data_IF_236041184008
#
_entry.id   IF_236041184008
#
_cell.length_a   1.000
_cell.length_b   1.000
_cell.length_c   1.000
_cell.angle_alpha   90.00
_cell.angle_beta   90.00
_cell.angle_gamma   90.00
#
_symmetry.space_group_name_H-M   'P 1'
#
loop_
_entity.id
_entity.type
_entity.pdbx_description
1 polymer ?
#
# COMPACT_ATOMS: atom_id res chain seq x y z
N UNK A 1 25.20 -11.14 -3.46
CA UNK A 1 25.17 -10.68 -2.55
C UNK A 1 23.56 -10.74 -2.07
N UNK A 2 22.99 -10.79 -1.26
CA UNK A 2 21.33 -11.26 -1.00
C UNK A 2 21.32 -9.51 -1.52
N UNK A 3 19.57 -9.63 -1.89
CA UNK A 3 19.19 -8.83 -2.30
C UNK A 3 18.88 -8.10 -1.37
N UNK A 4 18.89 -7.04 -0.63
CA UNK A 4 17.80 -6.52 0.88
C UNK A 4 17.01 -5.32 0.18
N UNK A 5 15.88 -5.74 0.22
CA UNK A 5 14.71 -5.05 -0.93
C UNK A 5 14.60 -3.94 0.70
N UNK A 6 14.91 -2.35 0.24
CA UNK A 6 14.50 -1.55 1.07
C UNK A 6 12.64 -0.97 1.08
N UNK A 7 12.53 -1.21 2.47
CA UNK A 7 10.71 -1.05 2.74
C UNK A 7 10.41 0.29 1.78
N UNK A 8 10.83 1.33 1.97
CA UNK A 8 10.96 2.89 1.44
C UNK A 8 10.43 2.67 0.13
N UNK A 9 11.38 1.84 -0.57
CA UNK A 9 11.28 1.72 -2.25
C UNK A 9 10.03 1.13 -2.76
N UNK A 10 9.65 -0.06 -1.83
CA UNK A 10 8.65 -0.63 -2.43
C UNK A 10 7.12 -0.07 -1.44
N UNK A 11 7.32 0.93 -0.47
CA UNK A 11 6.73 1.40 0.08
C UNK A 11 6.01 3.17 -1.13
N UNK A 12 6.97 3.69 -1.66
CA UNK A 12 6.78 4.32 -2.88
C UNK A 12 5.97 3.73 -4.16
N UNK A 13 6.44 2.58 -4.53
CA UNK A 13 5.83 1.96 -5.97
C UNK A 13 4.36 1.77 -5.65
N UNK A 14 3.96 1.61 -4.06
CA UNK A 14 2.52 0.80 -3.72
C UNK A 14 2.14 2.27 -3.51
N UNK A 15 2.26 3.53 -3.25
CA UNK A 15 1.70 4.49 -3.47
C UNK A 15 1.07 5.05 -5.01
N UNK A 16 3.03 5.05 -5.62
CA UNK A 16 2.81 5.54 -7.26
C UNK A 16 1.29 4.76 -7.55
N UNK A 17 1.45 3.21 -7.55
CA UNK A 17 0.57 2.29 -8.05
C UNK A 17 -1.29 2.71 -7.94
N UNK A 18 -1.52 2.84 -6.40
CA UNK A 18 -2.34 3.09 -6.29
C UNK A 18 -3.04 4.77 -6.83
N UNK A 19 -2.00 5.98 -6.50
CA UNK A 19 -2.25 6.74 -6.67
C UNK A 19 -2.67 6.85 -8.53
N UNK A 20 -2.31 6.13 -9.23
CA UNK A 20 -2.29 6.10 -11.04
C UNK A 20 -3.49 5.45 -11.03
N UNK A 21 -4.21 4.03 -10.24
CA UNK A 21 -5.28 3.35 -10.18
C UNK A 21 -6.39 4.61 -10.19
N UNK A 22 -5.79 5.87 -9.62
CA UNK A 22 -7.31 6.55 -8.99
C UNK A 22 -7.56 6.38 -7.99
N UNK A 23 -7.11 5.86 -6.83
CA UNK A 23 -7.41 5.20 -5.53
C UNK A 23 -6.91 6.51 -4.75
N UNK A 24 -7.57 6.42 -3.35
CA UNK A 24 -6.93 7.92 -2.51
C UNK A 24 -6.29 7.01 -1.13
N UNK A 25 -4.79 7.93 -1.09
CA UNK A 25 -4.02 7.93 -0.47
C UNK A 25 -3.68 8.73 0.76
N UNK A 26 -3.78 8.46 1.43
CA UNK A 26 -3.91 9.28 2.99
C UNK A 26 -2.71 8.62 3.81
N UNK A 27 -2.22 10.32 4.72
CA UNK A 27 -0.74 9.65 5.77
C UNK A 27 -1.91 9.99 7.16
N UNK A 28 -1.75 9.03 7.97
CA UNK A 28 -2.45 8.70 9.43
C UNK A 28 -1.34 8.27 10.28
N UNK A 29 -1.10 9.29 11.40
CA UNK A 29 -0.36 8.44 12.32
C UNK A 29 1.39 7.98 12.15
N UNK A 30 1.84 8.88 10.75
CA UNK A 30 3.33 8.41 10.52
C UNK A 30 3.24 7.32 9.30
N UNK A 31 1.86 6.91 9.02
CA UNK A 31 2.12 5.69 7.88
C UNK A 31 0.84 6.09 6.64
N UNK A 32 1.24 5.65 5.90
CA UNK A 32 0.59 5.94 4.36
C UNK A 32 -0.48 4.19 4.37
N UNK A 33 -1.64 4.98 3.61
CA UNK A 33 -2.83 4.07 3.70
C UNK A 33 -3.34 4.34 2.59
N UNK A 34 -4.14 3.11 1.56
CA UNK A 34 -4.74 3.40 0.66
C UNK A 34 -6.49 3.47 1.49
N UNK A 35 -7.51 4.00 0.74
CA UNK A 35 -8.88 4.32 0.76
C UNK A 35 -8.66 2.92 -0.43
N UNK A 36 -9.86 2.16 -0.85
CA UNK A 36 -10.36 1.15 -1.67
C UNK A 36 -11.75 1.04 -1.35
N UNK A 37 -12.20 1.82 -2.87
CA UNK A 37 -14.22 1.41 -2.58
C UNK A 37 -14.03 1.09 -3.90
N UNK A 38 -14.80 -0.27 -3.70
CA UNK A 38 -15.30 -1.80 -4.16
C UNK A 38 -16.76 -1.38 -4.32
N UNK A 39 -17.36 -1.38 -5.97
CA UNK A 39 -18.75 -1.38 -5.81
C UNK A 39 -18.94 -2.74 -6.17
N UNK A 40 -20.11 -3.92 -5.53
CA UNK A 40 -21.11 -4.37 -5.41
C UNK A 40 -22.34 -4.70 -5.67
N UNK A 41 -22.95 -4.17 -6.98
CA UNK A 41 -24.10 -3.97 -8.10
C UNK A 41 -24.79 -2.47 -7.17
N UNK A 42 -25.36 -2.72 -6.00
CA UNK A 42 -26.24 -0.93 -5.57
C UNK A 42 -25.51 -0.71 -4.06
N UNK A 43 -24.12 -2.27 -4.09
CA UNK A 43 -23.76 -1.17 -2.06
C UNK A 43 -22.24 -0.97 -2.78
N UNK A 44 -21.76 -0.14 -2.25
CA UNK A 44 -20.28 0.71 -2.35
C UNK A 44 -19.77 0.45 -0.66
N UNK A 45 -18.90 -0.69 -0.93
CA UNK A 45 -17.58 -1.03 0.36
C UNK A 45 -16.46 -0.09 0.17
N UNK A 46 -16.48 0.59 1.42
CA UNK A 46 -15.11 0.89 1.50
C UNK A 46 -14.03 0.40 2.49
N UNK A 47 -12.82 -0.15 2.00
CA UNK A 47 -11.96 -0.91 2.67
C UNK A 47 -10.73 0.38 3.01
N UNK A 48 -10.08 0.52 4.47
CA UNK A 48 -8.71 1.20 4.67
C UNK A 48 -7.73 -0.05 4.46
N UNK A 49 -6.53 0.05 3.74
CA UNK A 49 -5.22 -0.53 3.96
C UNK A 49 -3.94 0.47 4.30
N UNK A 50 -3.20 -0.55 5.34
CA UNK A 50 -2.01 0.43 5.56
C UNK A 50 -0.91 -0.09 4.85
N UNK A 51 0.23 0.97 3.73
CA UNK A 51 0.55 0.70 2.43
C UNK A 51 1.94 0.18 3.14
N UNK A 52 2.26 1.31 4.41
CA UNK A 52 3.61 1.16 5.05
C UNK A 52 3.83 -0.18 5.90
N UNK A 53 2.54 -1.10 6.18
CA UNK A 53 2.79 -2.15 6.63
C UNK A 53 3.30 -3.59 6.02
N UNK A 54 2.22 -3.45 4.81
CA UNK A 54 2.51 -4.03 3.19
C UNK A 54 4.03 -4.03 3.00
N UNK A 55 4.16 -2.79 2.74
CA UNK A 55 6.17 -2.54 1.82
C UNK A 55 6.79 -3.20 3.15
N UNK A 56 6.82 -3.31 4.59
CA UNK A 56 7.76 -3.54 5.97
C UNK A 56 7.04 -4.76 5.43
N UNK A 57 6.25 -5.66 5.83
CA UNK A 57 6.12 -7.50 5.32
C UNK A 57 6.86 -7.55 4.32
N UNK A 58 6.64 -7.28 3.04
CA UNK A 58 6.74 -7.47 1.57
C UNK A 58 8.88 -7.56 1.54
N UNK A 59 9.19 -6.54 2.09
CA UNK A 59 10.78 -6.23 2.14
C UNK A 59 11.37 -7.02 2.91
N UNK A 60 10.48 -7.60 3.92
CA UNK A 60 11.03 -8.84 5.18
C UNK A 60 10.86 -9.91 4.79
N UNK A 61 10.29 -10.19 3.48
CA UNK A 61 10.27 -11.40 2.84
C UNK A 61 11.06 -11.63 1.49
N UNK A 62 10.87 -10.89 1.43
CA UNK A 62 11.88 -10.54 -0.29
C UNK A 62 13.48 -10.89 0.12
N UNK A 63 13.95 -10.22 1.28
CA UNK A 63 15.36 -10.16 1.71
C UNK A 63 15.69 -11.28 2.28
N UNK A 64 14.67 -12.44 2.25
CA UNK A 64 14.74 -13.74 2.80
C UNK A 64 15.41 -14.80 1.82
#
# INVERSE_FOLDING_TARGET
MPRTFEPDQLLTALIDAFLQDGHFVHAKGGKMFVLVVTEEGDESRSSEFCLTDIAAHAAGRLSR
#
